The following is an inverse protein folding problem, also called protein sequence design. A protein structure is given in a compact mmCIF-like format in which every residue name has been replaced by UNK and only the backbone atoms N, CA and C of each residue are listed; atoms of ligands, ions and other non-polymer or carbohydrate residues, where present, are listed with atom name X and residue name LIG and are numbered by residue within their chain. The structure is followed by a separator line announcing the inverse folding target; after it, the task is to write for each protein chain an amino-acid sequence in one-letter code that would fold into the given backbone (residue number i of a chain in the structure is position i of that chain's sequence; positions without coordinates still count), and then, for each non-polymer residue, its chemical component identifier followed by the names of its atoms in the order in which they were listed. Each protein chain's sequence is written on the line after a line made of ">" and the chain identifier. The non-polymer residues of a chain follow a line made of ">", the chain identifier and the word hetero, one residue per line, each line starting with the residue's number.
data_IF_501474111157
#
_entry.id   IF_501474111157
#
_cell.length_a   1.000
_cell.length_b   1.000
_cell.length_c   1.000
_cell.angle_alpha   90.00
_cell.angle_beta   90.00
_cell.angle_gamma   90.00
#
_symmetry.space_group_name_H-M   'P 1'
#
loop_
_entity.id
_entity.type
_entity.pdbx_description
1 polymer ?
#
# COMPACT_ATOMS: atom_id res chain seq x y z
N UNK A 1 11.29 1.79 -57.42
CA UNK A 1 10.24 2.97 -57.94
C UNK A 1 10.74 4.19 -56.78
N UNK A 2 11.86 5.09 -57.00
CA UNK A 2 12.19 6.23 -57.97
C UNK A 2 11.46 7.18 -57.00
N UNK A 3 12.30 8.70 -56.81
CA UNK A 3 13.54 8.84 -57.43
C UNK A 3 13.63 10.57 -56.64
N UNK A 4 15.12 10.33 -56.01
CA UNK A 4 14.73 11.82 -55.05
C UNK A 4 15.37 12.87 -56.61
N UNK A 5 15.03 14.10 -56.26
CA UNK A 5 15.53 15.15 -56.69
C UNK A 5 16.32 16.27 -55.66
N UNK A 6 17.55 16.37 -56.12
CA UNK A 6 17.79 17.22 -55.44
C UNK A 6 18.18 18.57 -56.40
N UNK A 7 17.29 19.75 -56.64
CA UNK A 7 17.89 20.81 -57.18
C UNK A 7 18.89 21.83 -56.26
N UNK A 8 20.36 22.34 -57.02
CA UNK A 8 21.00 22.95 -56.68
C UNK A 8 20.76 24.02 -57.36
N UNK A 9 20.36 25.33 -56.94
CA UNK A 9 21.17 26.38 -57.64
C UNK A 9 21.96 27.50 -56.86
N UNK A 10 23.15 27.79 -57.86
CA UNK A 10 23.91 28.33 -58.01
C UNK A 10 23.72 29.62 -57.58
N UNK A 11 23.92 30.46 -56.35
CA UNK A 11 24.59 31.91 -56.42
C UNK A 11 26.08 32.27 -55.63
N UNK A 12 26.70 32.89 -56.59
CA UNK A 12 28.02 32.94 -56.13
C UNK A 12 28.56 34.89 -55.85
N UNK A 13 28.80 34.93 -54.41
CA UNK A 13 29.29 36.02 -54.07
C UNK A 13 28.33 37.25 -53.75
N UNK A 14 28.36 37.75 -52.85
CA UNK A 14 28.87 39.35 -52.17
C UNK A 14 27.99 39.47 -50.97
N UNK A 15 28.92 39.00 -49.37
CA UNK A 15 28.72 39.59 -47.99
C UNK A 15 27.23 39.91 -47.91
N UNK A 16 26.90 38.99 -46.36
CA UNK A 16 26.49 39.25 -44.92
C UNK A 16 24.40 39.15 -45.50
N UNK A 17 23.85 37.76 -45.39
CA UNK A 17 23.02 37.37 -45.17
C UNK A 17 23.08 36.30 -43.85
N UNK A 18 22.65 36.99 -42.57
CA UNK A 18 22.38 35.93 -41.38
C UNK A 18 21.44 34.35 -41.74
N UNK A 19 22.21 33.17 -41.41
CA UNK A 19 21.18 32.20 -41.25
C UNK A 19 20.06 32.48 -39.70
N UNK A 20 19.39 32.84 -40.09
CA UNK A 20 18.01 32.82 -39.11
C UNK A 20 17.97 31.12 -38.45
N UNK A 21 18.87 30.40 -38.52
CA UNK A 21 17.87 29.05 -37.63
C UNK A 21 16.92 29.49 -37.07
N UNK A 22 15.85 29.13 -37.26
CA UNK A 22 14.77 29.24 -36.97
C UNK A 22 14.52 27.55 -36.56
N UNK A 23 15.41 27.58 -35.35
CA UNK A 23 14.94 26.50 -34.36
C UNK A 23 13.33 26.61 -33.83
N UNK A 24 12.76 25.71 -33.88
CA UNK A 24 11.41 25.67 -33.31
C UNK A 24 11.97 24.81 -32.27
N UNK A 25 12.08 25.50 -31.42
CA UNK A 25 12.14 24.45 -30.02
C UNK A 25 10.72 24.03 -29.50
N UNK A 26 10.77 22.67 -29.87
CA UNK A 26 9.50 21.85 -29.61
C UNK A 26 9.83 22.00 -28.56
N UNK A 27 8.84 22.55 -27.56
CA UNK A 27 8.88 22.02 -25.45
C UNK A 27 8.48 20.95 -25.77
N UNK A 28 8.38 19.49 -25.96
CA UNK A 28 8.25 18.82 -25.70
C UNK A 28 9.24 17.24 -25.46
N UNK A 29 10.44 17.90 -26.12
CA UNK A 29 11.87 17.59 -25.65
C UNK A 29 12.54 17.68 -24.63
N UNK A 30 12.23 19.01 -24.24
CA UNK A 30 12.48 19.10 -22.48
C UNK A 30 11.74 18.28 -21.64
N UNK A 31 10.30 17.77 -21.60
CA UNK A 31 9.40 17.37 -20.78
C UNK A 31 9.78 15.51 -21.22
N UNK A 32 9.98 14.99 -22.31
CA UNK A 32 10.74 13.78 -22.21
C UNK A 32 11.48 13.34 -21.99
N UNK A 33 13.11 14.33 -21.99
CA UNK A 33 14.19 14.32 -21.57
C UNK A 33 14.44 14.28 -19.93
N UNK A 34 13.39 15.13 -19.47
CA UNK A 34 13.46 15.60 -18.02
C UNK A 34 12.70 14.14 -17.70
N UNK A 35 11.60 13.80 -17.86
CA UNK A 35 10.68 12.96 -17.43
C UNK A 35 11.67 10.91 -17.77
N UNK A 36 12.43 11.29 -18.56
CA UNK A 36 13.98 10.06 -18.83
C UNK A 36 14.69 10.30 -17.52
N UNK A 37 15.22 11.72 -17.40
CA UNK A 37 15.92 11.92 -16.03
C UNK A 37 15.45 11.31 -14.67
N UNK A 38 13.65 11.42 -14.96
CA UNK A 38 13.24 11.74 -13.54
C UNK A 38 12.97 9.85 -13.05
N UNK A 39 12.62 9.39 -14.40
CA UNK A 39 12.47 7.85 -14.23
C UNK A 39 13.87 7.11 -13.76
N UNK A 40 15.05 7.29 -14.81
CA UNK A 40 16.13 7.01 -14.33
C UNK A 40 16.71 7.36 -12.58
N UNK A 41 16.33 8.63 -12.41
CA UNK A 41 16.50 9.08 -10.75
C UNK A 41 15.96 7.88 -9.86
N UNK A 42 14.69 7.91 -10.19
CA UNK A 42 13.52 6.60 -9.48
C UNK A 42 14.48 5.11 -9.18
N UNK A 43 14.86 4.51 -10.21
CA UNK A 43 15.53 3.22 -10.48
C UNK A 43 16.44 3.81 -9.99
N UNK A 44 17.51 5.03 -10.26
CA UNK A 44 18.64 4.38 -8.97
C UNK A 44 18.83 4.91 -7.23
N UNK A 45 17.27 5.00 -6.87
CA UNK A 45 17.09 5.62 -5.79
C UNK A 45 17.88 6.31 -5.17
N UNK A 46 18.08 7.98 -6.03
CA UNK A 46 18.98 8.84 -6.06
C UNK A 46 18.07 9.58 -4.39
N UNK A 47 16.85 9.93 -4.61
CA UNK A 47 15.98 10.54 -3.45
C UNK A 47 16.13 9.72 -2.09
N UNK A 48 15.89 8.50 -1.96
CA UNK A 48 16.41 8.01 -0.88
C UNK A 48 17.95 7.54 -0.58
N UNK A 49 18.79 7.59 -1.38
CA UNK A 49 20.07 7.59 -1.16
C UNK A 49 20.43 8.97 -0.58
N UNK A 50 19.97 10.32 -1.00
CA UNK A 50 20.01 11.67 -0.22
C UNK A 50 19.44 11.57 1.43
N UNK A 51 18.39 11.26 1.54
CA UNK A 51 17.67 11.16 2.52
C UNK A 51 18.80 10.37 3.71
N UNK A 52 19.35 9.60 2.93
CA UNK A 52 19.90 8.89 4.07
C UNK A 52 21.39 9.11 4.31
N UNK A 53 21.82 9.56 3.85
CA UNK A 53 23.12 10.46 3.52
C UNK A 53 23.72 11.26 5.06
N UNK A 54 22.33 11.97 5.75
CA UNK A 54 22.77 12.60 7.24
C UNK A 54 21.68 12.54 8.09
N UNK A 55 21.25 13.38 9.23
CA UNK A 55 20.15 13.26 10.06
C UNK A 55 19.82 14.68 9.72
N UNK A 56 20.12 15.49 8.93
CA UNK A 56 19.92 16.37 8.85
C UNK A 56 18.93 16.68 7.06
N UNK A 57 19.52 15.65 6.34
CA UNK A 57 18.66 14.89 5.36
C UNK A 57 17.67 14.28 5.35
N UNK A 58 17.54 13.21 6.17
CA UNK A 58 16.59 13.04 6.21
C UNK A 58 15.15 13.89 7.40
N UNK A 59 15.93 14.59 8.28
CA UNK A 59 14.69 15.21 8.62
C UNK A 59 14.25 16.11 7.28
N UNK A 60 14.93 16.78 6.53
CA UNK A 60 14.67 17.45 5.14
C UNK A 60 13.30 17.03 4.28
N UNK A 61 13.86 15.80 3.98
CA UNK A 61 13.86 15.12 3.13
C UNK A 61 11.45 14.60 3.95
N UNK A 62 11.83 13.67 5.04
CA UNK A 62 10.28 13.46 5.89
C UNK A 62 9.51 14.64 6.18
N UNK A 63 10.06 16.17 5.85
CA UNK A 63 9.66 17.02 5.86
C UNK A 63 9.12 17.37 4.74
N UNK A 64 9.56 17.93 3.90
CA UNK A 64 9.19 17.66 2.39
C UNK A 64 8.19 16.87 1.96
N UNK A 65 8.42 15.80 2.12
CA UNK A 65 7.14 14.81 2.00
C UNK A 65 5.95 14.53 2.55
N UNK A 66 6.47 15.11 3.51
CA UNK A 66 4.80 15.44 4.77
C UNK A 66 4.15 16.31 4.45
N UNK A 67 5.00 17.43 3.61
CA UNK A 67 4.20 18.99 3.11
C UNK A 67 2.97 18.52 1.82
N UNK A 68 3.51 17.50 1.01
CA UNK A 68 2.95 17.37 -0.02
C UNK A 68 1.38 16.64 0.37
N UNK A 69 1.41 16.27 1.33
CA UNK A 69 0.21 15.31 2.10
C UNK A 69 -0.66 16.07 2.32
N UNK A 70 -0.32 17.30 2.13
CA UNK A 70 -1.13 18.19 1.98
C UNK A 70 -2.20 18.50 0.84
N UNK A 71 -3.30 18.90 1.26
CA UNK A 71 -4.31 19.08 -0.18
C UNK A 71 -4.30 19.87 -0.68
N UNK A 72 -3.24 20.36 -1.59
CA UNK A 72 -3.10 21.82 -2.55
C UNK A 72 -3.42 21.45 -3.77
N UNK A 73 -4.69 21.98 -4.04
CA UNK A 73 -5.37 21.92 -5.67
C UNK A 73 -4.50 21.23 -6.82
N UNK A 74 -4.58 20.21 -7.11
CA UNK A 74 -4.04 19.54 -8.41
C UNK A 74 -4.64 20.49 -9.03
N UNK A 75 -3.86 20.74 -10.63
CA UNK A 75 -4.73 21.83 -11.60
C UNK A 75 -5.41 20.92 -12.79
N UNK A 76 -6.72 20.57 -12.48
CA UNK A 76 -7.54 19.80 -13.68
C UNK A 76 -7.07 19.45 -14.92
N UNK A 77 -6.21 19.71 -15.53
CA UNK A 77 -5.59 19.65 -17.17
C UNK A 77 -4.66 18.61 -17.50
N UNK A 78 -3.83 17.57 -16.24
CA UNK A 78 -3.38 16.42 -16.54
C UNK A 78 -4.34 14.92 -16.68
N UNK A 79 -5.40 15.05 -16.23
CA UNK A 79 -5.96 13.98 -15.37
C UNK A 79 -6.69 12.94 -16.03
N UNK A 80 -6.59 12.61 -17.25
CA UNK A 80 -7.00 11.71 -17.82
C UNK A 80 -6.32 10.43 -18.04
N UNK A 81 -5.91 9.85 -17.22
CA UNK A 81 -5.30 8.68 -16.20
C UNK A 81 -6.16 7.14 -16.05
N UNK A 82 -5.79 6.27 -16.79
CA UNK A 82 -6.55 5.35 -15.63
C UNK A 82 -6.36 4.40 -15.10
N UNK A 83 -6.04 3.69 -13.92
CA UNK A 83 -5.73 2.65 -12.67
C UNK A 83 -5.88 1.64 -13.68
N UNK A 84 -5.08 0.41 -13.04
CA UNK A 84 -3.70 0.91 -13.11
C UNK A 84 -3.04 1.84 -13.84
N UNK A 85 -1.94 2.42 -13.46
CA UNK A 85 -1.40 3.05 -14.92
C UNK A 85 -0.95 2.72 -16.30
N UNK A 86 -1.06 3.17 -17.74
CA UNK A 86 -0.55 2.88 -18.80
C UNK A 86 1.13 2.64 -18.69
N UNK A 87 1.34 3.90 -18.01
CA UNK A 87 3.01 4.01 -17.86
C UNK A 87 3.33 4.57 -16.25
N UNK A 88 4.21 3.77 -15.92
CA UNK A 88 4.61 4.05 -14.80
C UNK A 88 4.92 5.69 -14.20
N UNK A 89 5.82 6.17 -15.63
CA UNK A 89 5.74 7.88 -15.51
C UNK A 89 5.07 8.58 -15.12
N UNK A 90 3.40 8.55 -15.15
CA UNK A 90 2.24 8.99 -14.88
C UNK A 90 2.10 8.95 -12.81
N UNK A 91 3.27 8.34 -12.64
CA UNK A 91 2.89 7.53 -10.80
C UNK A 91 4.45 8.45 -10.29
N UNK A 92 5.22 9.42 -11.39
CA UNK A 92 6.49 9.53 -10.79
C UNK A 92 6.00 10.96 -10.22
N UNK A 93 6.84 11.64 -8.88
CA UNK A 93 6.45 13.03 -8.33
C UNK A 93 6.64 14.08 -9.61
N UNK A 94 5.82 15.33 -9.59
CA UNK A 94 6.60 16.12 -10.59
C UNK A 94 7.81 17.15 -10.14
N UNK A 95 8.11 16.89 -9.10
CA UNK A 95 9.14 17.78 -8.29
C UNK A 95 10.44 16.53 -7.87
N UNK A 96 9.41 15.44 -6.88
CA UNK A 96 11.00 14.17 -6.67
C UNK A 96 10.94 13.31 -7.10
N UNK A 97 12.17 12.47 -7.62
CA UNK A 97 12.08 11.53 -8.28
C UNK A 97 12.04 10.03 -7.40
N UNK A 98 10.61 9.86 -6.70
CA UNK A 98 9.67 9.02 -6.19
C UNK A 98 8.90 8.74 -6.94
N UNK A 99 8.18 7.39 -6.65
CA UNK A 99 6.56 7.48 -7.11
C UNK A 99 6.13 7.62 -5.64
N UNK A 100 4.83 8.30 -6.41
CA UNK A 100 3.83 8.76 -5.63
C UNK A 100 2.66 7.60 -6.15
N UNK A 101 1.93 6.60 -5.40
CA UNK A 101 0.65 5.95 -5.13
C UNK A 101 -0.49 6.17 -5.24
N UNK A 102 -0.60 8.55 -4.99
CA UNK A 102 -1.89 8.42 -4.90
C UNK A 102 -2.38 7.97 -6.37
N UNK A 103 -3.82 7.61 -6.26
CA UNK A 103 -5.18 7.69 -7.41
C UNK A 103 -5.21 8.71 -8.22
N UNK A 104 -4.48 9.04 -9.61
CA UNK A 104 -4.99 10.15 -10.29
C UNK A 104 -5.71 9.87 -11.36
N UNK A 105 -7.26 10.07 -11.06
CA UNK A 105 -8.05 10.26 -11.63
C UNK A 105 -8.40 11.49 -12.24
N UNK A 106 -9.78 11.29 -13.07
CA UNK A 106 -10.24 12.44 -13.84
C UNK A 106 -11.34 12.33 -13.07
N UNK A 107 -11.62 13.99 -12.75
CA UNK A 107 -13.24 14.59 -12.52
C UNK A 107 -13.83 15.31 -13.26
N UNK A 108 -15.25 15.36 -13.41
CA UNK A 108 -16.06 16.68 -13.99
C UNK A 108 -16.01 17.67 -13.38
N UNK A 109 -16.21 19.01 -13.67
CA UNK A 109 -15.74 20.72 -13.39
C UNK A 109 -16.83 20.34 -12.18
N UNK A 110 -17.58 19.68 -12.43
CA UNK A 110 -18.89 20.02 -11.05
C UNK A 110 -18.75 18.69 -9.86
N UNK A 111 -17.85 17.58 -10.00
CA UNK A 111 -17.51 16.57 -8.87
C UNK A 111 -17.90 17.11 -7.46
N UNK A 112 -18.68 15.88 -7.36
CA UNK A 112 -19.52 16.66 -5.61
C UNK A 112 -18.02 16.27 -4.58
N UNK A 113 -17.95 17.35 -3.88
CA UNK A 113 -16.92 17.41 -2.75
C UNK A 113 -17.77 16.55 -1.99
N UNK A 114 -17.57 15.23 -1.51
CA UNK A 114 -18.37 14.34 -0.50
C UNK A 114 -18.68 14.92 0.82
N UNK A 115 -17.67 15.85 1.33
CA UNK A 115 -17.44 16.42 2.70
C UNK A 115 -18.87 17.65 2.66
N UNK A 116 -19.03 18.49 1.40
CA UNK A 116 -20.17 19.06 1.18
C UNK A 116 -21.61 18.81 1.31
N UNK A 117 -21.71 17.26 0.66
CA UNK A 117 -22.61 16.43 0.36
C UNK A 117 -23.81 16.68 1.95
N UNK A 118 -25.11 17.18 1.38
CA UNK A 118 -26.36 17.33 2.56
C UNK A 118 -26.43 15.71 3.05
N UNK A 119 -26.24 14.74 2.78
CA UNK A 119 -26.53 13.60 3.99
C UNK A 119 -25.13 12.99 4.42
N UNK A 120 -24.04 13.23 3.68
CA UNK A 120 -22.72 13.04 4.88
C UNK A 120 -22.80 13.88 5.92
N UNK A 121 -23.09 15.35 5.69
CA UNK A 121 -22.77 16.17 6.93
C UNK A 121 -24.06 15.71 7.40
N UNK A 122 -25.19 15.74 7.81
CA UNK A 122 -26.42 15.03 8.25
C UNK A 122 -26.23 14.21 9.27
N UNK A 123 -25.49 12.88 8.60
CA UNK A 123 -24.37 11.68 9.30
C UNK A 123 -23.52 11.94 9.98
N UNK A 124 -22.56 12.82 9.46
CA UNK A 124 -21.79 13.31 10.72
C UNK A 124 -22.57 14.13 12.07
N UNK A 125 -23.57 14.97 11.68
CA UNK A 125 -23.91 15.71 12.69
C UNK A 125 -24.86 15.05 13.90
N UNK A 126 -25.19 13.12 13.06
CA UNK A 126 -25.58 12.76 13.82
C UNK A 126 -24.80 11.50 14.56
N UNK A 127 -23.92 11.23 14.01
CA UNK A 127 -22.66 10.95 14.92
C UNK A 127 -21.52 11.39 15.80
N UNK A 128 -21.67 12.25 15.58
CA UNK A 128 -20.81 13.48 17.02
C UNK A 128 -22.18 14.36 17.82
N UNK A 129 -23.55 13.89 17.70
CA UNK A 129 -24.55 14.14 18.84
C UNK A 129 -25.02 12.61 19.12
N UNK A 130 -24.25 11.58 18.90
CA UNK A 130 -24.98 10.30 20.15
C UNK A 130 -23.85 10.52 20.96
N UNK A 131 -24.58 10.07 22.06
CA UNK A 131 -24.08 10.65 23.52
C UNK A 131 -24.22 8.90 23.96
N UNK A 132 -24.69 8.16 23.41
CA UNK A 132 -24.69 6.68 23.75
C UNK A 132 -23.79 5.77 23.17
N UNK A 133 -22.70 6.23 22.54
CA UNK A 133 -21.47 5.50 21.80
C UNK A 133 -21.24 4.02 21.69
N UNK A 134 -22.58 3.34 21.34
CA UNK A 134 -22.52 2.25 21.15
C UNK A 134 -22.58 2.15 19.53
N UNK A 135 -22.95 3.24 18.66
CA UNK A 135 -23.25 2.97 17.16
C UNK A 135 -24.49 2.51 16.57
N UNK A 136 -24.40 2.85 15.23
CA UNK A 136 -25.91 2.61 14.91
C UNK A 136 -26.20 1.21 14.23
N UNK A 137 -27.20 0.85 14.80
CA UNK A 137 -27.68 -1.13 14.50
C UNK A 137 -28.09 -1.06 13.00
N UNK A 138 -27.31 -1.11 11.96
CA UNK A 138 -27.62 -1.34 10.59
C UNK A 138 -26.58 -2.15 9.93
N UNK A 139 -26.79 -2.57 8.84
CA UNK A 139 -25.90 -3.12 8.03
C UNK A 139 -25.92 -2.37 6.49
N UNK A 140 -25.91 -1.01 6.53
CA UNK A 140 -26.22 -0.56 5.54
C UNK A 140 -24.56 0.43 4.97
N UNK A 141 -23.63 -0.42 5.06
CA UNK A 141 -22.62 -0.03 5.39
C UNK A 141 -21.74 0.83 3.57
N UNK A 142 -22.76 0.64 2.85
CA UNK A 142 -22.70 1.83 1.51
C UNK A 142 -23.19 3.39 1.70
N UNK A 143 -23.70 3.37 2.75
CA UNK A 143 -24.23 5.03 3.24
C UNK A 143 -22.65 5.65 3.44
N UNK A 144 -21.90 5.63 4.11
CA UNK A 144 -20.74 6.13 4.63
C UNK A 144 -19.85 5.91 4.17
N UNK A 145 -18.88 6.99 4.02
CA UNK A 145 -18.94 9.00 4.25
C UNK A 145 -19.74 9.10 2.61
N UNK A 146 -19.43 8.25 1.51
CA UNK A 146 -20.14 8.43 0.72
C UNK A 146 -21.10 7.03 -0.29
N UNK A 147 -22.25 7.46 -0.22
CA UNK A 147 -23.21 6.84 -0.98
C UNK A 147 -22.47 6.27 -2.84
N UNK A 148 -21.63 5.86 -2.82
CA UNK A 148 -21.25 5.26 -4.34
C UNK A 148 -22.02 3.96 -4.66
N UNK A 149 -21.86 3.78 -6.02
CA UNK A 149 -21.89 2.16 -6.86
C UNK A 149 -20.39 1.93 -7.08
N UNK A 150 -19.75 1.36 -6.03
CA UNK A 150 -18.54 0.82 -6.41
C UNK A 150 -18.24 -0.08 -7.93
N UNK A 151 -18.82 -0.94 -8.42
CA UNK A 151 -18.96 -1.24 -9.15
C UNK A 151 -18.51 -0.82 -10.77
N UNK A 152 -19.82 0.45 -10.37
CA UNK A 152 -19.52 1.62 -11.37
C UNK A 152 -18.04 2.44 -11.48
N UNK A 153 -17.74 3.14 -9.83
CA UNK A 153 -16.40 3.28 -9.83
C UNK A 153 -15.35 2.68 -10.09
N UNK A 154 -15.55 1.33 -10.21
CA UNK A 154 -14.00 0.62 -10.45
C UNK A 154 -13.92 0.77 -12.37
N UNK A 155 -15.05 0.70 -12.90
CA UNK A 155 -15.12 0.85 -14.46
C UNK A 155 -14.91 2.00 -14.80
N UNK A 156 -15.20 2.60 -14.38
CA UNK A 156 -15.25 4.38 -15.09
C UNK A 156 -13.62 4.67 -14.60
N UNK A 157 -13.00 4.33 -13.07
CA UNK A 157 -11.55 4.21 -12.82
C UNK A 157 -10.62 3.71 -13.94
N UNK A 158 -10.68 2.26 -13.94
CA UNK A 158 -10.15 1.30 -15.04
C UNK A 158 -10.43 1.96 -16.39
N UNK A 159 -11.26 2.71 -16.64
CA UNK A 159 -11.47 2.96 -18.31
C UNK A 159 -10.88 4.83 -18.60
N UNK A 160 -10.38 5.12 -17.34
CA UNK A 160 -10.42 6.88 -17.37
C UNK A 160 -11.53 7.76 -17.76
N UNK A 161 -12.82 7.35 -17.76
CA UNK A 161 -14.01 7.82 -17.41
C UNK A 161 -14.17 8.79 -16.44
N UNK A 162 -14.28 10.12 -16.32
CA UNK A 162 -13.92 11.37 -15.53
C UNK A 162 -15.03 10.99 -14.28
N UNK A 163 -14.82 11.23 -13.15
CA UNK A 163 -15.71 10.62 -11.98
C UNK A 163 -16.64 11.80 -11.31
N UNK A 164 -17.53 11.85 -11.11
CA UNK A 164 -18.71 12.73 -10.88
C UNK A 164 -18.53 13.69 -9.04
N UNK A 165 -17.66 12.23 -8.56
CA UNK A 165 -17.54 12.29 -6.76
C UNK A 165 -16.14 12.58 -6.71
N UNK A 166 -15.46 13.44 -5.77
CA UNK A 166 -14.14 13.40 -5.50
C UNK A 166 -13.86 12.11 -4.42
N UNK A 167 -12.58 11.39 -4.14
CA UNK A 167 -12.06 11.02 -3.04
C UNK A 167 -12.04 11.02 -1.87
N UNK A 168 -12.22 10.57 -0.88
CA UNK A 168 -11.92 11.06 0.17
C UNK A 168 -10.56 10.86 0.90
N UNK A 169 -9.89 9.50 0.78
CA UNK A 169 -9.35 9.29 1.50
C UNK A 169 -7.82 8.61 0.30
N UNK A 170 -7.59 9.87 -0.11
CA UNK A 170 -6.69 9.77 -1.50
C UNK A 170 -5.23 10.59 -0.79
N UNK A 171 -4.43 10.11 -0.03
CA UNK A 171 -3.54 10.70 0.70
C UNK A 171 -2.06 10.76 -0.40
N UNK A 172 -1.64 11.62 -0.58
CA UNK A 172 0.07 11.24 -1.08
C UNK A 172 0.56 10.55 0.00
N UNK A 173 0.92 8.91 -1.13
CA UNK A 173 2.07 8.57 -0.71
C UNK A 173 2.77 7.69 -1.04
N UNK A 174 4.32 7.81 -0.87
CA UNK A 174 5.19 7.90 -1.58
C UNK A 174 6.19 6.49 -1.44
N UNK A 175 6.14 5.81 -2.75
CA UNK A 175 7.08 4.77 -2.51
C UNK A 175 8.86 5.62 -2.46
N UNK A 176 8.90 5.63 -0.94
CA UNK A 176 10.82 5.84 -1.16
C UNK A 176 11.86 5.22 -1.71
N UNK A 177 11.38 3.67 -1.33
CA UNK A 177 12.24 2.57 -2.07
C UNK A 177 11.41 1.44 -2.54
N UNK A 178 12.00 1.08 -3.82
CA UNK A 178 11.36 0.10 -3.88
C UNK A 178 12.01 -1.12 -3.64
N UNK A 179 11.80 -2.76 -3.48
CA UNK A 179 12.39 -3.49 -3.77
C UNK A 179 12.58 -4.18 -5.00
N UNK A 180 14.02 -4.50 -5.25
CA UNK A 180 14.53 -4.80 -6.78
C UNK A 180 14.19 -5.35 -7.57
N UNK A 181 13.58 -6.68 -7.31
CA UNK A 181 13.13 -7.61 -8.29
C UNK A 181 11.98 -7.65 -8.33
N UNK A 182 11.24 -7.19 -7.09
CA UNK A 182 9.49 -7.58 -7.25
C UNK A 182 8.72 -6.62 -7.33
N UNK A 183 8.01 -7.01 -8.61
CA UNK A 183 6.92 -5.25 -8.73
C UNK A 183 7.50 -4.19 -8.79
N UNK A 184 9.00 -3.82 -9.61
CA UNK A 184 9.76 -2.77 -9.95
C UNK A 184 9.93 -2.68 -11.12
N UNK A 185 9.71 -1.27 -11.53
CA UNK A 185 9.38 -0.98 -13.09
C UNK A 185 10.61 -0.73 -13.83
N UNK A 186 12.10 -0.62 -13.10
CA UNK A 186 13.37 -0.45 -13.64
C UNK A 186 14.29 -1.45 -14.24
N UNK A 187 13.27 -2.77 -13.86
CA UNK A 187 13.99 -3.93 -14.03
C UNK A 187 12.85 -5.21 -14.94
N UNK A 188 13.13 -5.84 -15.98
CA UNK A 188 12.71 -6.81 -16.27
C UNK A 188 11.94 -7.88 -15.36
N UNK A 189 10.59 -8.12 -14.83
CA UNK A 189 10.17 -9.03 -14.04
C UNK A 189 10.36 -10.32 -14.02
N UNK A 190 10.52 -11.37 -13.55
CA UNK A 190 10.13 -12.61 -13.75
C UNK A 190 8.57 -12.30 -13.19
N UNK A 191 8.08 -13.13 -13.84
CA UNK A 191 6.36 -13.08 -13.22
C UNK A 191 6.47 -14.61 -12.04
N UNK A 192 6.32 -14.20 -10.81
CA UNK A 192 6.16 -15.38 -10.07
C UNK A 192 4.81 -15.90 -10.05
N UNK A 193 4.71 -17.02 -9.32
CA UNK A 193 3.14 -17.73 -8.92
C UNK A 193 2.89 -17.08 -7.90
N UNK A 194 3.44 -16.61 -7.15
CA UNK A 194 3.37 -16.48 -5.82
C UNK A 194 4.47 -15.09 -5.34
N UNK A 195 3.37 -13.90 -5.04
CA UNK A 195 3.81 -12.99 -4.10
C UNK A 195 3.77 -12.54 -3.00
N UNK A 196 4.78 -12.98 -1.75
CA UNK A 196 4.43 -12.98 -0.39
C UNK A 196 5.00 -11.61 0.07
N UNK A 197 3.81 -10.98 1.10
CA UNK A 197 3.72 -9.28 1.20
C UNK A 197 3.96 -9.49 2.91
N UNK A 198 5.13 -9.35 3.11
CA UNK A 198 5.14 -9.32 4.83
C UNK A 198 5.16 -8.36 5.43
N UNK A 199 3.98 -7.92 6.06
CA UNK A 199 3.94 -6.65 7.03
C UNK A 199 5.02 -6.43 8.45
N UNK A 200 5.77 -5.37 7.61
CA UNK A 200 7.07 -5.67 9.04
C UNK A 200 7.71 -4.27 9.63
N UNK A 201 7.95 -4.07 10.74
CA UNK A 201 7.72 -2.79 11.02
C UNK A 201 9.38 -2.42 10.93
N UNK A 202 9.46 -0.74 10.81
CA UNK A 202 10.89 -0.64 10.67
C UNK A 202 11.99 -0.90 11.77
N UNK A 203 11.89 -1.18 12.90
CA UNK A 203 12.49 -1.45 14.11
C UNK A 203 13.19 -3.52 13.88
N UNK A 204 11.86 -3.92 12.42
CA UNK A 204 11.80 -5.35 13.22
C UNK A 204 12.58 -6.52 12.03
N UNK A 205 14.24 -5.84 12.45
CA UNK A 205 15.13 -6.21 11.71
C UNK A 205 15.36 -8.00 11.94
N UNK A 206 15.13 -8.36 13.24
CA UNK A 206 15.04 -9.79 13.82
C UNK A 206 14.55 -10.42 12.86
N UNK A 207 12.86 -10.13 12.66
CA UNK A 207 11.84 -10.86 12.44
C UNK A 207 11.87 -11.32 11.23
N UNK A 208 12.63 -10.04 10.05
CA UNK A 208 13.06 -9.82 8.66
C UNK A 208 14.14 -10.99 9.27
N UNK A 209 14.87 -11.30 9.50
CA UNK A 209 16.54 -11.76 9.40
C UNK A 209 15.69 -13.50 9.23
N UNK A 210 14.94 -13.62 10.72
CA UNK A 210 14.81 -15.03 10.49
C UNK A 210 13.67 -15.32 9.70
N UNK A 211 13.03 -14.95 8.59
CA UNK A 211 12.21 -14.95 7.75
C UNK A 211 12.92 -15.31 6.70
N UNK A 212 13.59 -14.36 6.24
CA UNK A 212 15.24 -14.56 5.01
C UNK A 212 15.95 -16.15 5.11
N UNK A 213 16.12 -16.25 6.71
CA UNK A 213 16.95 -17.34 7.04
C UNK A 213 15.78 -18.80 7.36
N UNK A 214 14.57 -18.84 7.30
CA UNK A 214 13.82 -19.46 6.94
C UNK A 214 12.66 -19.92 6.43
N UNK A 215 11.29 -19.61 6.06
CA UNK A 215 10.31 -20.04 5.20
C UNK A 215 10.87 -19.23 3.63
N UNK A 216 11.54 -17.88 4.10
CA UNK A 216 12.12 -17.48 2.49
C UNK A 216 12.89 -18.31 1.86
N UNK A 217 13.62 -19.54 2.23
CA UNK A 217 15.26 -19.96 1.69
C UNK A 217 14.29 -20.82 0.46
N UNK A 218 15.18 -20.72 -0.93
CA UNK A 218 14.34 -21.09 -2.42
C UNK A 218 14.59 -22.58 -2.20
N UNK A 219 15.61 -23.37 -1.81
CA UNK A 219 15.04 -24.83 -1.60
C UNK A 219 13.80 -25.27 -1.15
N UNK A 220 13.03 -24.65 -0.22
CA UNK A 220 11.68 -24.92 0.41
C UNK A 220 10.71 -25.04 -0.65
N UNK A 221 11.09 -24.02 -1.67
CA UNK A 221 10.12 -23.98 -2.88
C UNK A 221 10.09 -24.71 -4.07
N UNK A 222 10.42 -25.84 -4.12
CA UNK A 222 10.95 -26.59 -5.63
C UNK A 222 9.78 -26.55 -6.09
N UNK A 223 10.20 -25.95 -7.45
CA UNK A 223 8.99 -26.09 -8.71
C UNK A 223 8.04 -25.17 -8.08
N UNK A 224 8.22 -24.25 -7.87
CA UNK A 224 7.40 -22.94 -7.66
C UNK A 224 8.14 -21.83 -7.54
N UNK A 225 7.29 -20.65 -8.24
CA UNK A 225 8.25 -19.69 -8.00
C UNK A 225 7.71 -18.84 -7.40
N UNK A 226 8.48 -18.00 -5.65
CA UNK A 226 8.32 -17.23 -5.21
C UNK A 226 8.88 -16.17 -4.62
N UNK A 227 8.15 -14.72 -4.57
CA UNK A 227 8.77 -14.06 -4.59
C UNK A 227 8.85 -13.38 -3.03
N UNK A 228 9.43 -12.46 -2.35
CA UNK A 228 9.17 -11.66 -1.02
C UNK A 228 9.28 -10.27 -0.83
N UNK A 229 8.21 -10.26 0.11
CA UNK A 229 9.07 -8.35 0.42
C UNK A 229 8.19 -8.27 1.33
N UNK A 230 9.44 -7.14 2.44
CA UNK A 230 8.65 -6.72 3.20
C UNK A 230 7.97 -4.87 3.32
N UNK A 231 7.53 -5.05 3.92
CA UNK A 231 6.36 -3.63 3.35
C UNK A 231 6.58 -2.62 5.13
N UNK A 232 7.40 -1.81 5.29
CA UNK A 232 8.01 -0.71 5.98
C UNK A 232 7.57 0.28 6.01
N UNK A 233 7.07 1.20 6.46
CA UNK A 233 7.19 2.99 7.10
C UNK A 233 8.49 3.20 7.88
N UNK A 234 8.55 4.89 7.37
CA UNK A 234 9.86 5.14 8.42
C UNK A 234 9.39 5.43 9.69
N UNK A 235 10.36 5.30 10.64
CA UNK A 235 10.63 6.25 11.94
C UNK A 235 10.55 7.80 11.76
N UNK A 236 10.02 8.10 13.10
CA UNK A 236 9.63 9.87 13.24
C UNK A 236 10.35 10.12 14.28
N UNK A 237 11.03 11.68 13.88
CA UNK A 237 12.05 12.07 15.10
C UNK A 237 11.39 11.96 16.76
N UNK A 238 10.28 12.77 16.71
CA UNK A 238 9.34 12.54 17.28
C UNK A 238 8.48 11.91 17.98
N UNK A 239 8.78 10.50 18.13
CA UNK A 239 7.72 9.05 18.25
C UNK A 239 7.23 9.27 19.79
N UNK A 240 5.99 9.10 19.76
CA UNK A 240 4.93 9.28 21.21
C UNK A 240 4.43 8.07 21.05
N UNK A 241 3.85 7.24 21.96
CA UNK A 241 3.22 6.28 22.75
C UNK A 241 1.84 6.70 22.96
N UNK A 242 1.46 8.02 22.83
CA UNK A 242 0.30 9.07 23.60
C UNK A 242 -0.35 9.50 22.03
N UNK A 243 -1.28 8.74 21.84
CA UNK A 243 -1.80 9.96 20.67
C UNK A 243 -3.60 9.93 20.67
N UNK A 244 -3.86 11.49 20.25
CA UNK A 244 -4.94 11.58 20.73
C UNK A 244 -6.07 11.42 19.21
N UNK A 245 -7.18 10.87 19.22
CA UNK A 245 -7.49 11.00 18.11
C UNK A 245 -9.42 11.84 18.56
N UNK A 246 -9.35 12.70 18.07
CA UNK A 246 -10.90 13.43 18.13
C UNK A 246 -10.37 13.88 19.51
N UNK A 247 -10.76 13.67 21.01
CA UNK A 247 -10.96 13.81 21.85
C UNK A 247 -10.82 12.40 22.79
N UNK A 248 -10.23 11.64 22.10
CA UNK A 248 -9.94 10.09 22.86
C UNK A 248 -8.67 10.45 23.21
N UNK A 249 -7.77 9.84 24.02
CA UNK A 249 -6.41 9.36 23.93
C UNK A 249 -6.46 7.86 24.43
N UNK A 250 -5.20 7.48 23.60
CA UNK A 250 -4.74 5.96 23.56
C UNK A 250 -3.37 5.85 23.73
N UNK A 251 -3.03 4.88 24.56
CA UNK A 251 -1.86 4.59 24.91
C UNK A 251 -1.21 3.43 24.17
N UNK A 252 0.03 3.48 23.60
CA UNK A 252 0.28 1.87 23.03
C UNK A 252 1.76 1.80 23.82
N UNK A 253 1.32 0.18 23.96
CA UNK A 253 2.20 0.10 24.89
C UNK A 253 2.79 -1.76 24.09
N UNK A 254 2.55 -1.79 22.72
CA UNK A 254 3.09 -2.90 22.12
C UNK A 254 4.55 -3.34 21.92
N UNK A 255 4.96 -3.90 21.55
CA UNK A 255 6.48 -4.72 20.79
C UNK A 255 6.88 -2.79 20.19
N UNK A 256 5.83 -2.47 19.06
CA UNK A 256 6.83 -1.41 18.50
C UNK A 256 7.56 -0.16 19.53
N UNK A 257 6.50 -0.45 20.92
CA UNK A 257 6.88 1.14 21.35
C UNK A 257 7.82 0.80 21.86
N UNK A 258 8.11 -0.84 22.68
CA UNK A 258 9.57 -1.19 23.01
C UNK A 258 10.41 -0.64 22.60
N UNK A 259 10.39 -1.16 21.25
CA UNK A 259 11.16 -0.80 20.37
C UNK A 259 11.74 0.71 19.95
N UNK A 260 10.61 1.26 19.65
CA UNK A 260 11.07 2.94 19.46
C UNK A 260 11.69 3.15 20.68
N UNK A 261 11.77 3.13 21.86
CA UNK A 261 11.95 3.63 23.12
C UNK A 261 13.39 3.37 22.73
N UNK A 262 13.67 1.90 22.88
CA UNK A 262 15.40 1.46 22.88
C UNK A 262 16.08 2.44 21.87
N UNK A 263 15.76 3.20 21.28
CA UNK A 263 16.21 3.80 20.14
C UNK A 263 15.74 5.36 20.11
N UNK A 264 15.47 5.69 21.28
CA UNK A 264 14.61 7.06 21.67
C UNK A 264 16.04 8.24 21.27
N UNK A 265 17.06 8.12 21.70
CA UNK A 265 17.84 9.15 21.56
C UNK A 265 18.41 9.22 20.36
N UNK A 266 18.25 7.85 19.47
CA UNK A 266 18.88 8.12 17.78
C UNK A 266 18.10 7.05 16.82
N UNK A 267 17.10 8.10 16.54
CA UNK A 267 16.37 7.11 15.68
C UNK A 267 16.86 7.30 14.09
N UNK A 268 17.72 8.38 13.85
CA UNK A 268 18.50 8.66 12.77
C UNK A 268 19.91 7.64 12.13
N UNK A 269 20.00 7.22 13.17
CA UNK A 269 20.82 5.65 13.31
C UNK A 269 19.53 4.46 12.58
N UNK A 270 18.67 4.12 13.21
CA UNK A 270 17.65 3.15 13.20
C UNK A 270 17.51 3.84 11.29
N UNK A 271 17.42 4.65 10.99
CA UNK A 271 16.77 5.12 9.53
C UNK A 271 18.04 4.63 8.32
N UNK A 272 19.35 5.03 8.90
CA UNK A 272 20.52 4.36 8.07
C UNK A 272 20.44 2.94 8.32
N UNK A 273 20.22 2.01 9.34
CA UNK A 273 20.46 0.63 9.28
C UNK A 273 19.27 0.29 8.19
N UNK A 274 18.05 1.10 8.54
CA UNK A 274 16.99 0.29 7.78
C UNK A 274 17.02 0.38 6.06
N UNK A 275 18.10 1.67 5.69
CA UNK A 275 18.72 1.84 4.60
C UNK A 275 19.90 1.23 3.67
N UNK A 276 20.93 0.44 4.93
CA UNK A 276 21.83 -0.46 5.17
C UNK A 276 21.05 -1.81 4.62
N UNK A 277 20.36 -2.12 5.13
CA UNK A 277 19.54 -3.43 5.33
C UNK A 277 18.98 -3.53 3.41
N UNK A 278 18.42 -2.26 3.08
CA UNK A 278 17.44 -2.15 1.37
C UNK A 278 18.40 -2.55 0.75
N UNK A 279 19.42 -1.84 0.96
CA UNK A 279 21.41 -1.94 -0.11
C UNK A 279 21.39 -3.59 0.04
N UNK A 280 21.33 -4.10 1.16
CA UNK A 280 22.46 -5.48 1.16
C UNK A 280 21.12 -6.48 0.83
N UNK A 281 19.68 -6.60 0.67
CA UNK A 281 18.71 -7.43 0.86
C UNK A 281 17.70 -7.04 -0.29
N UNK A 282 17.83 -6.15 -0.91
CA UNK A 282 17.00 -5.36 -1.77
C UNK A 282 15.63 -6.16 -1.59
N UNK A 283 14.74 -6.50 -0.67
CA UNK A 283 13.69 -6.90 -0.54
C UNK A 283 12.51 -6.17 0.42
N UNK A 284 12.93 -4.84 0.70
CA UNK A 284 12.26 -3.71 1.41
C UNK A 284 11.14 -3.14 0.57
N UNK A 285 9.95 -2.94 0.79
CA UNK A 285 9.42 -1.56 0.11
C UNK A 285 9.15 -0.97 1.51
N UNK A 286 9.71 0.57 1.10
CA UNK A 286 9.84 1.37 2.10
C UNK A 286 8.90 2.66 2.06
N UNK A 287 7.71 2.75 2.56
CA UNK A 287 6.86 4.23 2.13
C UNK A 287 7.00 5.32 3.13
N UNK A 288 6.69 6.37 2.69
CA UNK A 288 7.12 7.38 3.98
C UNK A 288 5.91 8.59 4.77
N UNK A 289 5.08 6.67 5.26
CA UNK A 289 4.35 7.18 6.42
C UNK A 289 5.13 6.83 7.46
N UNK A 290 4.89 6.99 8.34
CA UNK A 290 4.94 6.55 10.15
C UNK A 290 4.88 5.67 10.57
N UNK A 291 5.84 4.56 10.06
CA UNK A 291 5.49 3.38 11.11
C UNK A 291 5.07 3.40 11.96
N UNK A 292 4.00 3.70 12.77
CA UNK A 292 2.49 2.75 13.51
C UNK A 292 1.67 2.20 13.84
N UNK A 293 1.20 1.23 14.87
CA UNK A 293 -0.01 0.76 14.85
C UNK A 293 -0.99 1.28 14.40
N UNK A 294 -0.91 2.54 14.84
CA UNK A 294 -2.47 3.70 14.32
C UNK A 294 -2.15 3.49 12.45
N UNK A 295 -1.30 3.89 11.94
CA UNK A 295 -0.88 3.63 10.83
C UNK A 295 -0.97 2.78 9.97
N UNK A 296 -1.21 1.71 10.27
CA UNK A 296 -1.39 -0.12 9.67
C UNK A 296 -2.64 0.07 8.44
N UNK A 297 -3.32 0.92 8.25
CA UNK A 297 -4.32 1.02 7.60
C UNK A 297 -3.84 1.65 5.97
N UNK A 298 -3.00 2.53 6.82
CA UNK A 298 -2.23 3.94 5.59
C UNK A 298 -1.25 2.46 4.77
N UNK A 299 -0.47 1.65 5.58
CA UNK A 299 0.19 0.28 5.33
C UNK A 299 -0.51 -0.18 4.26
N UNK A 300 -1.55 -0.54 4.54
CA UNK A 300 -2.29 -1.58 4.07
C UNK A 300 -2.46 -1.00 2.42
N UNK A 301 -3.38 0.14 2.51
CA UNK A 301 -3.80 0.74 1.38
C UNK A 301 -2.49 1.06 0.50
N UNK A 302 -1.16 1.48 1.27
CA UNK A 302 -0.04 1.40 0.26
C UNK A 302 0.59 0.31 -0.48
N UNK A 303 0.09 -0.91 0.14
CA UNK A 303 0.79 -2.40 -0.66
C UNK A 303 -0.44 -2.36 -1.49
N UNK A 304 -1.67 -2.09 -1.28
CA UNK A 304 -2.66 -2.53 -2.25
C UNK A 304 -2.43 -1.25 -3.66
N UNK A 305 -2.00 -0.58 -3.48
CA UNK A 305 -1.58 0.69 -4.41
C UNK A 305 -0.61 -0.06 -5.23
N UNK A 306 0.78 0.11 -4.39
CA UNK A 306 2.03 -0.41 -5.07
C UNK A 306 1.68 -1.83 -5.75
N UNK A 307 1.01 -2.62 -5.20
CA UNK A 307 1.07 -3.98 -5.81
C UNK A 307 0.21 -3.70 -7.02
N UNK A 308 -0.78 -3.33 -6.92
CA UNK A 308 -2.37 -2.79 -8.12
C UNK A 308 -1.71 -1.90 -9.27
N UNK A 309 -0.48 -1.19 -9.26
CA UNK A 309 -0.23 -0.04 -10.24
C UNK A 309 1.57 -0.98 -10.75
N UNK A 310 2.09 -1.04 -9.81
CA UNK A 310 3.56 -2.06 -10.38
C UNK A 310 3.87 -3.51 -10.49
N UNK A 311 2.83 -3.93 -9.93
CA UNK A 311 2.93 -5.86 -10.00
C UNK A 311 2.34 -6.02 -11.28
N UNK A 312 2.74 -6.98 -12.28
CA UNK A 312 2.46 -7.58 -13.51
C UNK A 312 0.84 -8.20 -13.41
N UNK A 313 -0.52 -8.11 -14.25
CA UNK A 313 -1.25 -8.26 -13.61
C UNK A 313 -1.63 -9.72 -14.27
N UNK A 314 -0.35 -10.58 -14.55
CA UNK A 314 -0.46 -12.05 -14.83
C UNK A 314 -0.36 -12.52 -13.34
N UNK A 315 0.40 -12.07 -12.21
CA UNK A 315 0.38 -12.25 -10.95
C UNK A 315 -0.79 -12.45 -10.73
N UNK A 316 -0.83 -14.44 -10.17
CA UNK A 316 -2.32 -14.50 -9.80
C UNK A 316 -2.76 -14.71 -8.37
N UNK A 317 -1.89 -14.15 -7.50
CA UNK A 317 -2.18 -14.64 -5.86
C UNK A 317 -0.90 -13.40 -5.08
N UNK A 318 -1.78 -13.25 -3.73
CA UNK A 318 -0.50 -12.37 -3.15
C UNK A 318 -1.04 -12.76 -1.72
N UNK A 319 -0.02 -13.27 -0.66
CA UNK A 319 -0.49 -13.80 0.76
C UNK A 319 0.20 -12.42 1.56
N UNK A 320 -0.18 -11.91 2.44
CA UNK A 320 -0.35 -11.39 3.40
C UNK A 320 0.01 -12.03 4.34
N UNK A 321 1.06 -11.82 5.38
CA UNK A 321 1.43 -12.66 6.60
C UNK A 321 2.05 -11.33 8.04
N UNK A 322 1.43 -11.01 8.54
CA UNK A 322 2.08 -10.43 9.68
C UNK A 322 3.79 -11.09 10.04
N UNK A 323 4.60 -10.18 10.68
CA UNK A 323 6.00 -10.87 10.95
C UNK A 323 6.24 -11.85 11.98
N UNK A 324 5.07 -11.96 12.44
CA UNK A 324 5.07 -12.85 13.59
C UNK A 324 4.61 -14.31 13.04
N UNK A 325 4.13 -14.37 12.04
CA UNK A 325 3.70 -15.86 11.78
C UNK A 325 5.02 -16.15 10.57
N UNK A 326 5.08 -17.14 10.70
CA UNK A 326 6.21 -17.46 9.58
C UNK A 326 5.13 -18.89 7.97
N UNK A 327 5.56 -19.10 7.35
CA UNK A 327 4.81 -19.93 6.10
C UNK A 327 4.87 -21.22 6.47
N UNK A 328 4.69 -22.00 6.11
CA UNK A 328 4.55 -23.31 5.92
C UNK A 328 5.27 -23.81 4.31
N UNK A 329 5.82 -23.59 3.33
CA UNK A 329 6.00 -23.79 2.33
C UNK A 329 5.35 -24.91 1.57
N UNK A 330 5.11 -25.94 1.59
CA UNK A 330 4.78 -26.86 1.25
C UNK A 330 3.25 -27.15 1.56
N UNK A 331 2.77 -26.44 2.58
CA UNK A 331 1.37 -26.20 2.94
C UNK A 331 1.15 -25.07 1.66
N UNK A 332 1.16 -24.19 1.57
CA UNK A 332 1.47 -22.76 0.65
C UNK A 332 1.12 -24.02 -0.91
N UNK A 333 2.17 -24.20 -1.17
CA UNK A 333 2.28 -24.54 -2.48
C UNK A 333 1.05 -25.44 -2.67
N UNK A 334 1.15 -27.04 -2.11
CA UNK A 334 -0.49 -27.90 -2.10
C UNK A 334 -1.55 -26.70 -2.65
N UNK A 335 -2.27 -25.99 -1.53
CA UNK A 335 -2.96 -25.00 -1.69
C UNK A 335 -3.16 -24.42 -2.92
N UNK A 336 -1.89 -24.15 -3.61
CA UNK A 336 -2.08 -23.24 -4.80
C UNK A 336 -2.16 -24.04 -6.02
N UNK A 337 -1.58 -25.27 -5.80
CA UNK A 337 -1.70 -26.32 -7.06
C UNK A 337 -3.19 -26.52 -7.20
N UNK A 338 -3.78 -26.75 -6.26
CA UNK A 338 -5.54 -27.30 -5.82
C UNK A 338 -6.41 -25.86 -6.58
N UNK A 339 -6.15 -25.36 -7.21
CA UNK A 339 -7.02 -24.05 -7.74
C UNK A 339 -6.52 -23.63 -9.34
N UNK A 340 -7.31 -23.11 -9.99
CA UNK A 340 -6.84 -22.85 -10.75
C UNK A 340 -6.74 -20.85 -10.90
N UNK A 341 -5.91 -20.31 -12.00
CA UNK A 341 -5.58 -19.40 -12.17
C UNK A 341 -6.45 -18.20 -11.98
N UNK A 342 -7.99 -18.74 -12.61
CA UNK A 342 -8.63 -17.98 -12.31
C UNK A 342 -9.14 -17.89 -11.04
N UNK A 343 -9.68 -19.12 -9.98
CA UNK A 343 -9.81 -18.86 -8.66
C UNK A 343 -8.80 -18.40 -8.31
N UNK A 344 -7.86 -18.32 -8.41
CA UNK A 344 -6.77 -17.23 -7.47
C UNK A 344 -6.69 -15.88 -7.78
N UNK A 345 -7.21 -15.28 -8.71
CA UNK A 345 -6.89 -14.24 -9.57
C UNK A 345 -8.08 -13.67 -8.97
N UNK A 346 -9.39 -14.22 -8.38
CA UNK A 346 -10.49 -13.80 -7.76
C UNK A 346 -11.08 -14.18 -6.33
N UNK A 347 -9.90 -15.02 -5.70
CA UNK A 347 -9.10 -15.38 -4.45
C UNK A 347 -9.96 -14.06 -3.00
N UNK A 348 -10.31 -14.22 -2.31
CA UNK A 348 -10.08 -13.32 -1.16
C UNK A 348 -10.85 -13.94 0.04
N UNK A 349 -9.77 -14.06 0.93
CA UNK A 349 -9.44 -15.28 1.72
C UNK A 349 -8.63 -15.69 2.79
N UNK A 350 -9.06 -16.00 4.12
CA UNK A 350 -8.63 -16.33 5.13
C UNK A 350 -9.25 -16.45 6.38
N UNK A 351 -8.49 -16.75 7.78
CA UNK A 351 -9.07 -16.59 9.00
C UNK A 351 -10.38 -15.47 8.90
N UNK A 352 -11.38 -16.02 8.61
CA UNK A 352 -12.80 -14.76 9.21
C UNK A 352 -13.35 -14.52 10.01
N UNK A 353 -13.46 -13.43 10.07
CA UNK A 353 -14.44 -12.72 11.62
C UNK A 353 -15.64 -12.54 11.15
N UNK A 354 -16.92 -12.84 11.60
CA UNK A 354 -18.16 -12.30 11.12
C UNK A 354 -18.40 -11.38 12.26
N UNK A 355 -19.42 -10.09 11.81
CA UNK A 355 -20.21 -9.29 12.58
C UNK A 355 -19.37 -9.15 14.02
N UNK A 356 -17.89 -8.98 14.19
CA UNK A 356 -17.72 -8.11 15.62
C UNK A 356 -17.92 -7.07 16.13
N UNK A 357 -18.51 -6.81 17.18
CA UNK A 357 -18.86 -5.07 17.84
C UNK A 357 -17.51 -4.68 17.68
N UNK A 358 -17.91 -3.27 17.10
CA UNK A 358 -17.03 -2.13 17.43
C UNK A 358 -17.15 -1.53 18.43
N UNK A 359 -15.27 -1.51 18.93
CA UNK A 359 -14.62 -1.51 20.35
C UNK A 359 -15.19 0.10 20.21
N UNK A 360 -15.37 0.90 21.42
CA UNK A 360 -15.61 2.31 21.38
C UNK A 360 -14.75 2.86 22.68
N UNK A 361 -14.47 4.16 22.23
CA UNK A 361 -13.25 5.11 23.05
C UNK A 361 -14.19 5.36 24.52
N UNK A 362 -13.69 5.53 25.85
CA UNK A 362 -13.86 5.52 27.16
C UNK A 362 -14.11 7.62 26.76
N UNK A 363 -15.00 7.80 26.92
CA UNK A 363 -15.43 9.56 27.35
C UNK A 363 -15.18 10.46 28.37
N UNK A 364 -14.97 9.69 29.21
CA UNK A 364 -14.54 10.15 30.53
C UNK A 364 -13.03 10.42 30.63
N UNK A 365 -12.37 10.05 29.69
CA UNK A 365 -11.26 11.17 29.67
C UNK A 365 -9.81 9.82 29.67
N UNK A 366 -10.22 8.51 30.54
CA UNK A 366 -9.60 7.90 30.58
C UNK A 366 -8.99 7.27 28.80
N UNK A 367 -7.44 6.17 29.18
CA UNK A 367 -7.24 5.38 28.03
C UNK A 367 -7.88 4.66 27.28
N UNK A 368 -8.17 5.13 26.18
CA UNK A 368 -8.85 4.02 25.57
C UNK A 368 -8.18 2.98 24.97
N UNK A 369 -9.06 1.86 25.08
CA UNK A 369 -8.76 0.42 24.12
C UNK A 369 -7.85 1.25 22.66
N UNK A 370 -6.54 0.65 22.58
CA UNK A 370 -5.74 0.23 21.16
C UNK A 370 -6.78 -0.04 19.72
N UNK A 371 -8.05 -0.41 19.96
CA UNK A 371 -8.68 -1.45 19.02
C UNK A 371 -10.06 -0.27 19.04
N UNK A 372 -10.60 0.32 19.82
CA UNK A 372 -11.27 1.29 19.71
C UNK A 372 -11.31 2.57 18.71
N UNK A 373 -12.70 2.15 17.89
CA UNK A 373 -13.25 3.33 16.60
C UNK A 373 -14.04 4.20 17.05
N UNK A 374 -13.87 5.73 16.96
CA UNK A 374 -14.62 6.53 17.41
C UNK A 374 -15.94 6.30 16.53
N UNK A 375 -17.41 7.32 16.52
CA UNK A 375 -18.25 7.07 15.69
C UNK A 375 -18.05 8.13 14.06
N UNK A 376 -17.05 8.85 14.10
CA UNK A 376 -16.25 9.50 13.18
C UNK A 376 -15.59 8.80 12.09
N UNK A 377 -15.13 8.13 12.80
CA UNK A 377 -14.22 7.02 12.22
C UNK A 377 -15.47 6.38 11.20
N UNK A 378 -15.74 5.06 11.91
CA UNK A 378 -16.76 4.18 11.69
C UNK A 378 -18.23 4.35 12.55
N UNK A 379 -19.35 4.99 12.16
CA UNK A 379 -20.47 5.04 12.77
C UNK A 379 -21.43 3.44 13.18
N UNK A 380 -21.18 2.60 12.52
CA UNK A 380 -22.12 1.36 12.93
C UNK A 380 -21.61 0.43 14.07
N UNK A 381 -22.30 0.14 14.68
CA UNK A 381 -22.46 -0.96 15.77
C UNK A 381 -20.98 -2.27 15.64
N UNK A 382 -21.47 -2.90 14.52
CA UNK A 382 -20.97 -3.81 13.98
C UNK A 382 -20.25 -3.58 12.45
N UNK A 383 -18.98 -4.22 12.46
CA UNK A 383 -18.23 -4.60 11.07
C UNK A 383 -18.48 -5.37 10.31
N UNK A 384 -18.73 -5.49 8.92
CA UNK A 384 -18.97 -6.32 8.41
C UNK A 384 -17.48 -7.82 8.41
N UNK A 385 -18.32 -8.51 7.38
CA UNK A 385 -16.97 -9.59 7.19
C UNK A 385 -15.74 -9.52 7.42
N UNK A 386 -14.55 -9.88 8.24
CA UNK A 386 -13.50 -9.02 7.39
C UNK A 386 -12.05 -10.16 7.88
N UNK A 387 -11.05 -10.73 7.27
CA UNK A 387 -10.52 -11.37 7.50
C UNK A 387 -9.21 -10.69 8.73
N UNK A 388 -9.27 -11.69 9.65
CA UNK A 388 -7.60 -11.46 10.63
C UNK A 388 -6.40 -11.05 9.66
N UNK A 389 -5.51 -10.16 10.26
CA UNK A 389 -4.02 -9.17 9.99
C UNK A 389 -3.49 -10.52 9.70
N UNK A 390 -3.41 -11.56 10.65
CA UNK A 390 -2.35 -12.45 11.30
C UNK A 390 -2.08 -13.20 9.47
N UNK A 391 -2.79 -14.00 8.52
CA UNK A 391 -2.44 -14.26 7.37
C UNK A 391 -3.80 -14.65 6.56
N UNK A 392 -3.84 -13.45 5.36
CA UNK A 392 -4.34 -13.72 4.21
C UNK A 392 -4.23 -13.60 3.07
N UNK A 393 -4.99 -14.18 1.87
CA UNK A 393 -4.60 -13.87 0.47
C UNK A 393 -5.55 -13.24 -0.30
N UNK A 394 -5.36 -12.25 -1.37
CA UNK A 394 -5.78 -11.97 -2.28
C UNK A 394 -5.26 -11.90 -3.28
N UNK A 395 -6.60 -12.59 -4.56
CA UNK A 395 -6.21 -12.37 -5.86
C UNK A 395 -5.99 -11.16 -6.70
N UNK A 396 -4.92 -10.89 -7.75
CA UNK A 396 -4.58 -9.43 -8.10
C UNK A 396 -6.06 -8.77 -8.75
N UNK A 397 -7.15 -9.48 -9.08
CA UNK A 397 -8.08 -8.61 -9.79
C UNK A 397 -9.06 -7.39 -8.38
N UNK A 398 -8.96 -8.81 -7.26
CA UNK A 398 -9.33 -8.49 -5.95
C UNK A 398 -8.52 -7.08 -5.40
N UNK A 399 -7.22 -7.28 -5.43
CA UNK A 399 -6.15 -5.86 -5.15
C UNK A 399 -6.23 -4.79 -6.08
N UNK A 400 -6.56 -4.94 -6.79
CA UNK A 400 -6.91 -4.26 -8.01
C UNK A 400 -8.04 -3.27 -8.00
N UNK A 401 -8.86 -3.93 -7.91
CA UNK A 401 -10.51 -2.95 -7.01
C UNK A 401 -10.12 -2.72 -5.49
N UNK A 402 -9.61 -3.33 -4.68
CA UNK A 402 -9.68 -2.53 -3.16
C UNK A 402 -8.31 -1.29 -3.41
N UNK A 403 -7.09 -1.49 -3.93
CA UNK A 403 -6.61 0.07 -4.26
C UNK A 403 -7.41 1.33 -4.95
N UNK A 404 -8.36 0.94 -5.58
CA UNK A 404 -8.97 1.75 -6.11
C UNK A 404 -10.03 2.27 -4.92
N UNK A 405 -10.87 1.47 -4.59
CA UNK A 405 -11.87 1.48 -3.53
C UNK A 405 -11.08 2.79 -2.40
N UNK A 406 -10.35 1.85 -2.06
CA UNK A 406 -9.41 2.50 -0.60
C UNK A 406 -9.62 4.26 -0.31
N UNK A 407 -9.52 4.88 -2.13
CA UNK A 407 -9.71 6.13 -1.93
C UNK A 407 -10.64 6.64 -2.07
N UNK A 408 -11.68 6.08 -1.84
CA UNK A 408 -13.47 6.17 -1.57
C UNK A 408 -14.23 6.12 -0.71
N UNK A 409 -13.15 5.59 0.72
CA UNK A 409 -13.34 4.64 1.56
C UNK A 409 -13.14 5.71 3.34
N UNK A 410 -13.89 5.85 4.13
CA UNK A 410 -13.13 6.69 5.46
C UNK A 410 -11.96 5.59 5.48
N UNK A 411 -11.00 6.48 5.90
CA UNK A 411 -9.69 5.69 6.81
C UNK A 411 -10.02 5.54 8.17
N UNK A 412 -10.24 4.27 8.56
CA UNK A 412 -10.03 4.01 10.19
C UNK A 412 -8.36 3.31 10.69
N UNK A 413 -8.61 3.49 11.65
CA UNK A 413 -7.20 2.82 12.32
C UNK A 413 -6.98 1.39 12.69
N UNK A 414 -7.70 0.91 12.38
CA UNK A 414 -7.93 -1.01 12.42
C UNK A 414 -7.80 -1.38 11.06
N UNK A 415 -6.36 -2.28 10.68
CA UNK A 415 -6.67 -2.15 8.86
C UNK A 415 -7.51 -3.43 8.80
N UNK A 416 -7.80 -4.61 9.49
CA UNK A 416 -8.58 -5.76 9.34
C UNK A 416 -10.19 -5.18 8.83
N UNK A 417 -9.94 -4.54 10.13
CA UNK A 417 -11.76 -4.20 9.83
C UNK A 417 -12.00 -2.76 8.56
N UNK A 418 -11.06 -2.33 8.34
CA UNK A 418 -11.29 -1.53 7.00
C UNK A 418 -10.97 -2.02 5.13
N UNK A 419 -10.38 -3.62 5.64
CA UNK A 419 -10.28 -4.39 4.68
C UNK A 419 -11.83 -5.14 4.33
N UNK A 420 -12.13 -5.07 5.58
CA UNK A 420 -14.25 -5.77 6.06
C UNK A 420 -15.02 -4.79 5.56
N UNK A 421 -14.58 -3.50 5.27
CA UNK A 421 -15.58 -2.34 4.92
C UNK A 421 -15.24 -2.12 3.58
N UNK A 422 -14.32 -2.65 2.93
CA UNK A 422 -13.59 -2.46 1.56
C UNK A 422 -14.44 -3.49 1.04
N UNK A 423 -14.31 -4.83 1.66
CA UNK A 423 -14.88 -5.73 0.86
C UNK A 423 -16.80 -5.54 0.59
N UNK A 424 -17.43 -5.31 1.76
CA UNK A 424 -18.55 -5.08 2.21
C UNK A 424 -19.04 -3.88 0.61
N UNK A 425 -18.39 -2.93 0.57
CA UNK A 425 -18.47 -1.64 -0.62
C UNK A 425 -18.47 -2.49 -2.40
N UNK A 426 -17.42 -3.36 -1.76
CA UNK A 426 -17.25 -3.77 -3.26
C UNK A 426 -18.03 -5.43 -3.70
N UNK A 427 -19.23 -5.46 -2.84
CA UNK A 427 -19.85 -6.69 -2.70
C UNK A 427 -18.81 -7.95 -2.27
N UNK A 428 -17.85 -7.87 -1.98
CA UNK A 428 -16.91 -9.34 -1.61
C UNK A 428 -17.24 -9.93 -0.61
N UNK A 429 -17.63 -11.10 -0.57
CA UNK A 429 -17.49 -11.66 0.90
C UNK A 429 -16.76 -12.88 0.70
N UNK A 430 -15.46 -12.50 1.89
CA UNK A 430 -14.57 -13.15 1.71
C UNK A 430 -14.41 -14.35 2.59
N UNK A 431 -14.12 -15.35 1.83
CA UNK A 431 -13.73 -16.65 2.22
C UNK A 431 -13.33 -17.28 3.32
N UNK A 432 -13.95 -17.76 4.47
CA UNK A 432 -12.71 -18.37 5.52
C UNK A 432 -11.89 -20.12 4.96
N UNK A 433 -11.60 -20.17 5.67
CA UNK A 433 -9.92 -21.08 5.27
C UNK A 433 -9.51 -21.55 6.93
N UNK A 434 -9.93 -22.37 6.92
CA UNK A 434 -9.19 -23.31 7.98
C UNK A 434 -7.96 -23.54 7.97
N UNK A 435 -7.27 -23.94 6.85
CA UNK A 435 -5.91 -23.40 6.94
C UNK A 435 -4.65 -22.24 7.05
N UNK A 436 -5.62 -21.23 7.49
CA UNK A 436 -4.96 -20.52 8.44
C UNK A 436 -5.33 -20.54 9.75
N UNK A 437 -4.10 -20.58 10.54
CA UNK A 437 -4.32 -20.91 11.54
C UNK A 437 -3.79 -19.40 12.97
N UNK A 438 -4.73 -19.57 13.72
CA UNK A 438 -4.30 -18.91 14.47
C UNK A 438 -3.67 -19.26 15.89
N UNK A 439 -3.62 -20.51 16.18
CA UNK A 439 -3.18 -21.33 16.63
C UNK A 439 -2.00 -22.10 17.06
N UNK A 440 -1.60 -22.74 18.17
CA UNK A 440 -0.71 -23.56 18.20
C UNK A 440 -0.71 -24.82 18.03
N UNK A 441 0.53 -25.51 17.26
CA UNK A 441 0.54 -26.98 17.60
C UNK A 441 0.80 -27.53 16.36
N UNK A 442 1.41 -28.94 16.77
CA UNK A 442 2.12 -29.87 15.50
C UNK A 442 1.09 -29.84 14.58
N UNK A 443 -0.48 -30.39 15.17
CA UNK A 443 -1.65 -30.50 14.23
C UNK A 443 -2.00 -29.96 13.35
N UNK A 444 -1.99 -28.62 13.39
CA UNK A 444 -2.46 -27.80 12.59
C UNK A 444 -1.65 -27.97 11.17
N UNK A 445 -0.27 -28.03 11.21
CA UNK A 445 0.58 -28.20 10.66
C UNK A 445 0.55 -29.20 9.89
N UNK A 446 0.05 -30.60 10.10
CA UNK A 446 -0.37 -31.79 9.59
C UNK A 446 -1.47 -31.51 8.93
N UNK A 447 -2.68 -31.13 9.45
CA UNK A 447 -3.62 -30.58 8.97
C UNK A 447 -3.56 -29.78 7.84
N UNK A 448 -2.60 -29.31 7.30
CA UNK A 448 -2.43 -28.52 6.01
C UNK A 448 -2.56 -26.82 6.36
N UNK A 449 -2.33 -26.45 7.43
CA UNK A 449 -2.13 -25.14 7.87
C UNK A 449 -1.20 -24.74 7.10
N UNK A 450 -1.40 -23.27 6.28
CA UNK A 450 -0.43 -22.75 5.81
C UNK A 450 0.56 -21.79 6.64
N UNK A 451 0.45 -21.35 7.76
CA UNK A 451 1.24 -20.29 8.51
C UNK A 451 1.02 -20.55 9.81
N UNK A 452 1.93 -20.57 10.65
CA UNK A 452 1.97 -20.62 11.90
C UNK A 452 2.65 -19.48 12.83
N UNK A 453 2.58 -19.33 13.86
CA UNK A 453 3.22 -18.29 14.62
C UNK A 453 4.47 -18.60 14.94
N UNK A 454 5.34 -17.36 14.53
CA UNK A 454 7.01 -17.18 14.46
C UNK A 454 7.53 -18.40 16.42
N UNK A 455 6.72 -17.90 17.16
CA UNK A 455 7.32 -18.97 18.35
C UNK A 455 6.82 -20.32 18.14
N UNK A 456 6.40 -20.53 17.75
CA UNK A 456 6.15 -21.97 17.74
C UNK A 456 6.53 -22.53 16.40
N UNK A 457 7.21 -21.53 15.29
CA UNK A 457 7.71 -22.64 14.29
C UNK A 457 9.61 -23.03 14.55
N UNK A 458 10.13 -21.90 15.41
CA UNK A 458 11.40 -21.98 15.78
C UNK A 458 11.52 -23.52 16.43
N UNK A 459 10.23 -24.29 17.63
CA UNK A 459 10.35 -25.09 18.08
C UNK A 459 10.37 -26.47 17.60
N UNK A 460 9.15 -26.42 16.28
CA UNK A 460 8.61 -27.38 15.67
C UNK A 460 9.03 -27.67 14.23
N UNK A 461 9.14 -26.67 13.59
CA UNK A 461 9.94 -26.59 12.05
C UNK A 461 11.43 -26.96 11.95
N UNK A 462 11.62 -27.84 11.27
CA UNK A 462 13.53 -27.88 10.81
C UNK A 462 13.62 -27.12 9.48
N UNK A 463 13.94 -26.07 9.22
CA UNK A 463 13.72 -24.99 8.55
C UNK A 463 15.43 -25.64 7.12
N UNK A 464 15.71 -26.46 7.46
CA UNK A 464 16.75 -27.16 6.96
C UNK A 464 15.82 -27.50 5.87
N UNK A 465 15.20 -28.64 6.19
CA UNK A 465 14.05 -29.34 5.15
C UNK A 465 12.71 -28.85 5.09
N UNK A 466 12.20 -27.99 5.58
CA UNK A 466 10.82 -27.92 5.77
C UNK A 466 9.75 -28.28 6.50
N UNK A 467 10.32 -29.61 7.19
CA UNK A 467 9.60 -30.43 7.76
C UNK A 467 9.15 -30.24 9.42
N UNK A 468 8.38 -31.31 10.14
CA UNK A 468 8.20 -31.07 11.53
C UNK A 468 10.06 -31.67 12.10
N UNK A 469 10.51 -31.35 13.04
CA UNK A 469 11.34 -32.14 14.00
C UNK A 469 11.26 -32.78 14.73
#
# INVERSE_FOLDING_TARGET
>A
MSVIWRVLLPIICLWTAGIIFMLSFNNNNNELSKNYSLFKSVCENIYFKQCTQSRRAWLNCIENVSSRNRPNGLNQSDFITTWPPSSITSLIDDELPIINLALRAAFTKDAENPLNNKHYQHFRSLTESMKDGRGLWSWQYNLFPQMLDFNKLIVDVENGIPLTNLPINNLEIFALRLPKYVCNPCRRQIIPDLIVVIKSCSYCTAERDHARNTFMQKHLWTNFTVQFVFVVGVPYPNESNMFTFSKHKFKLKNSWWALSRKHGRDRWTFMKRLAMEAELHEDLLIGSFHDTYFNLTTKLIFTFRWLSALCPATVPLFIFVDNDYDLVPRNVIMYYKNKSADELRDLAAGHRNEYRFVIRPYYDGNISNIWAVTLKEFPWALYPAYLCGATFMLGSNIVKRLAIASAFTQHIRVDDAYLGILFSKLNILPQNLDVISLGNGVCNVQSGAINIPLSESKRIIDWKTGWLK
#
